data_IF_044335137656
#
_entry.id   IF_044335137656
#
_cell.length_a   1.000
_cell.length_b   1.000
_cell.length_c   1.000
_cell.angle_alpha   90.00
_cell.angle_beta   90.00
_cell.angle_gamma   90.00
#
_symmetry.space_group_name_H-M   'P 1'
#
loop_
_entity.id
_entity.type
_entity.pdbx_description
1 polymer ?
#
# COMPACT_ATOMS: atom_id res chain seq x y z
N UNK A 1 -8.69 12.24 -11.63
CA UNK A 1 -8.03 10.80 -12.14
C UNK A 1 -9.02 9.70 -11.56
N UNK A 2 -9.62 8.79 -12.37
CA UNK A 2 -10.42 7.77 -12.23
C UNK A 2 -9.87 6.42 -11.51
N UNK A 3 -10.46 5.61 -11.11
CA UNK A 3 -10.19 4.04 -10.58
C UNK A 3 -9.42 3.25 -11.84
N UNK A 4 -9.54 3.47 -13.55
CA UNK A 4 -8.95 2.97 -14.74
C UNK A 4 -7.29 4.03 -14.99
N UNK A 5 -7.23 4.75 -14.28
CA UNK A 5 -5.88 5.44 -13.88
C UNK A 5 -4.97 4.85 -13.04
N UNK A 6 -5.70 4.40 -12.01
CA UNK A 6 -5.42 3.90 -10.84
C UNK A 6 -4.65 2.68 -11.46
N UNK A 7 -5.81 1.46 -11.73
CA UNK A 7 -5.33 0.03 -11.99
C UNK A 7 -4.23 0.12 -13.30
N UNK A 8 -3.50 0.91 -14.18
CA UNK A 8 -2.63 0.93 -14.96
C UNK A 8 -1.73 1.52 -14.25
N UNK A 9 -1.47 2.14 -13.24
CA UNK A 9 -0.32 2.83 -12.81
C UNK A 9 -0.06 1.41 -11.52
N UNK A 10 -1.04 0.59 -11.46
CA UNK A 10 -0.73 -0.30 -10.50
C UNK A 10 -0.18 -1.49 -11.62
N UNK A 11 -0.50 -1.71 -12.42
CA UNK A 11 -0.25 -2.65 -13.44
C UNK A 11 1.13 -2.45 -13.75
N UNK A 12 1.87 -1.62 -14.22
CA UNK A 12 3.22 -0.93 -14.10
C UNK A 12 4.24 -1.21 -13.08
N UNK A 13 3.34 -0.42 -12.27
CA UNK A 13 4.81 -0.85 -10.20
C UNK A 13 4.96 -2.23 -9.71
N UNK A 14 3.77 -3.28 -10.51
CA UNK A 14 3.97 -4.62 -10.37
C UNK A 14 5.18 -4.82 -10.98
N UNK A 15 5.69 -4.57 -12.35
CA UNK A 15 6.26 -4.97 -12.92
C UNK A 15 7.86 -4.27 -12.19
N UNK A 16 7.82 -3.75 -11.45
CA UNK A 16 9.26 -3.33 -10.80
C UNK A 16 9.60 -4.45 -9.82
N UNK A 17 11.41 -4.57 -9.85
CA UNK A 17 11.78 -5.27 -9.38
C UNK A 17 11.92 -5.08 -7.48
N UNK A 18 12.17 -5.94 -6.93
CA UNK A 18 12.02 -5.99 -5.38
C UNK A 18 12.08 -4.67 -4.29
N UNK A 19 13.24 -4.34 -5.04
CA UNK A 19 13.97 -3.64 -3.96
C UNK A 19 12.91 -1.75 -4.15
N UNK A 20 12.84 -1.53 -5.86
CA UNK A 20 12.04 -0.59 -5.88
C UNK A 20 10.66 -0.61 -5.52
N UNK A 21 10.06 -1.86 -5.47
CA UNK A 21 8.52 -2.05 -4.86
C UNK A 21 8.54 -1.62 -3.27
N UNK A 22 9.56 -2.14 -2.92
CA UNK A 22 9.44 -2.18 -0.92
C UNK A 22 9.68 -0.45 -1.32
N UNK A 23 10.33 0.12 -1.55
CA UNK A 23 10.00 1.65 -1.69
C UNK A 23 9.01 2.34 -1.52
N UNK A 24 7.86 2.22 -3.03
CA UNK A 24 6.70 2.05 -2.77
C UNK A 24 5.51 1.72 -2.13
N UNK A 25 5.90 0.51 -1.43
CA UNK A 25 5.20 -0.15 -0.15
C UNK A 25 5.53 1.09 1.20
N UNK A 26 6.24 1.38 1.51
CA UNK A 26 7.22 2.15 2.58
C UNK A 26 6.64 3.52 2.18
N UNK A 27 6.61 3.99 1.00
CA UNK A 27 6.02 5.39 0.61
C UNK A 27 4.28 5.15 0.81
N UNK A 28 3.35 4.35 0.29
CA UNK A 28 2.10 4.08 0.81
C UNK A 28 1.70 4.06 2.14
N UNK A 29 2.49 3.50 3.19
CA UNK A 29 2.61 3.06 4.86
C UNK A 29 2.38 4.41 5.03
N UNK A 30 3.49 5.16 5.17
CA UNK A 30 3.81 6.71 5.29
C UNK A 30 2.86 7.96 5.19
N UNK A 31 1.92 7.83 3.53
CA UNK A 31 0.94 8.41 3.39
C UNK A 31 -0.55 7.78 4.66
N UNK A 32 -0.25 6.75 4.57
CA UNK A 32 -1.60 6.15 5.51
C UNK A 32 -1.77 6.87 7.04
N UNK A 33 -0.09 6.91 7.60
CA UNK A 33 0.16 7.59 8.87
C UNK A 33 0.27 8.39 8.96
N UNK A 34 0.05 9.78 7.87
CA UNK A 34 0.67 10.58 8.01
C UNK A 34 0.25 11.23 8.87
N UNK A 35 -1.10 11.68 9.45
CA UNK A 35 -2.34 12.29 10.49
C UNK A 35 -2.12 11.69 11.62
N UNK A 36 -0.99 10.59 12.10
CA UNK A 36 -0.88 9.79 13.02
C UNK A 36 -1.99 9.14 13.55
N UNK A 37 -3.14 8.65 12.26
CA UNK A 37 -3.84 7.60 12.64
C UNK A 37 -3.99 7.02 11.46
N UNK A 38 -3.84 5.50 11.64
CA UNK A 38 -4.32 4.47 10.93
C UNK A 38 -5.54 4.03 11.14
N UNK A 39 -6.69 4.58 10.09
CA UNK A 39 -8.32 3.48 10.18
C UNK A 39 -7.70 2.09 9.75
N UNK A 40 -9.21 1.52 10.05
CA UNK A 40 -9.45 0.10 9.63
C UNK A 40 -9.76 0.35 8.08
N UNK A 41 -9.95 1.43 7.41
CA UNK A 41 -10.44 1.51 6.05
C UNK A 41 -9.48 1.69 5.58
N UNK A 42 -8.38 2.69 5.94
CA UNK A 42 -6.69 2.54 5.24
C UNK A 42 -6.41 1.31 5.03
N UNK A 43 -5.65 0.97 6.68
CA UNK A 43 -5.05 -0.41 6.36
C UNK A 43 -5.60 -1.43 5.75
N UNK A 44 -6.92 -1.76 5.30
CA UNK A 44 -7.63 -2.44 3.85
C UNK A 44 -7.97 -1.83 3.01
N UNK A 45 -7.65 -0.74 2.42
CA UNK A 45 -7.01 -0.12 1.48
C UNK A 45 -5.74 -0.35 1.04
N UNK A 46 -4.33 0.25 2.08
CA UNK A 46 -3.22 -0.22 1.88
C UNK A 46 -3.03 -1.90 1.97
N UNK A 47 -3.49 -2.59 2.32
CA UNK A 47 -3.59 -4.30 2.22
C UNK A 47 -3.90 -4.70 0.86
N UNK A 48 -4.99 -4.10 0.24
CA UNK A 48 -5.41 -4.09 -1.06
C UNK A 48 -4.54 -3.33 -2.30
N UNK A 49 -3.64 -2.57 -1.93
CA UNK A 49 -2.94 -2.02 -3.25
C UNK A 49 -1.61 -2.90 -3.08
N UNK A 50 -1.43 -3.16 -2.13
CA UNK A 50 -0.09 -4.04 -1.75
C UNK A 50 -0.14 -5.42 -2.26
N UNK A 51 -1.26 -6.28 -2.07
CA UNK A 51 -1.63 -7.42 -2.82
C UNK A 51 -1.52 -7.45 -4.00
N UNK A 52 -1.91 -6.24 -4.59
CA UNK A 52 -2.10 -5.92 -6.05
C UNK A 52 -0.93 -5.80 -6.99
N UNK A 53 0.34 -5.32 -5.98
CA UNK A 53 1.80 -5.16 -6.21
C UNK A 53 2.61 -6.66 -5.77
N UNK A 54 2.28 -7.85 -5.63
CA UNK A 54 2.59 -9.05 -5.45
C UNK A 54 3.63 -8.81 -3.83
N UNK A 55 3.01 -8.29 -3.17
CA UNK A 55 3.89 -7.95 -1.80
C UNK A 55 2.88 -7.81 -0.17
N UNK A 56 1.67 -8.79 -0.20
CA UNK A 56 0.73 -9.17 0.58
C UNK A 56 1.27 -8.70 2.00
N UNK A 57 0.83 -8.13 2.55
CA UNK A 57 0.92 -7.49 4.05
C UNK A 57 -0.30 -8.38 5.36
N UNK A 58 -0.02 -9.31 6.51
CA UNK A 58 -0.61 -9.72 7.24
C UNK A 58 -1.95 -8.38 7.28
N UNK A 59 -3.12 -8.90 8.32
CA UNK A 59 -4.03 -8.40 8.27
C UNK A 59 -3.38 -7.66 9.37
N UNK A 60 -3.65 -5.58 9.65
CA UNK A 60 -2.70 -5.00 10.70
C UNK A 60 -3.88 -4.65 11.57
N UNK A 61 -3.57 -5.00 12.72
CA UNK A 61 -4.33 -5.08 14.31
C UNK A 61 -4.53 -3.64 14.51
N UNK A 62 -5.33 -3.07 15.53
CA UNK A 62 -5.18 -2.01 15.96
C UNK A 62 -3.73 -1.78 16.93
N UNK A 63 -3.48 -0.59 16.49
CA UNK A 63 -1.94 -0.18 17.38
C UNK A 63 -1.13 -0.94 16.96
N UNK A 64 -0.74 -1.49 15.52
CA UNK A 64 0.02 -2.12 15.33
C UNK A 64 1.37 -1.58 14.34
N UNK A 65 2.62 -0.50 14.68
CA UNK A 65 3.04 0.11 13.69
C UNK A 65 3.14 -0.73 12.36
N UNK A 66 2.89 0.53 11.31
CA UNK A 66 3.21 -0.01 10.09
C UNK A 66 4.41 0.07 9.48
N UNK A 67 5.33 -0.38 9.83
CA UNK A 67 6.96 -0.80 9.88
C UNK A 67 7.69 -0.41 11.32
#
# INVERSE_FOLDING_TARGET
CGLKAVGQALDELVKLKPVPKRTVVHALAKAISSDGKVTVREAELFRAIVDSLDCPVPPLLPGQPLL
#
